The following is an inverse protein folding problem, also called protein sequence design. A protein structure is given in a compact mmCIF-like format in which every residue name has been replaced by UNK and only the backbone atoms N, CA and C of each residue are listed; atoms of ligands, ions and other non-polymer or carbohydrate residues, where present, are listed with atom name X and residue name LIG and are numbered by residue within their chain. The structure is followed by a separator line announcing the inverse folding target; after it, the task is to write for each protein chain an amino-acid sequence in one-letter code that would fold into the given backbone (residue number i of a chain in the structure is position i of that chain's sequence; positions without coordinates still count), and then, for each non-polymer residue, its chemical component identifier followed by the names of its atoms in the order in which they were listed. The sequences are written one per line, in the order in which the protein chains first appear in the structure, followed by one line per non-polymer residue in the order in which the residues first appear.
data_IF_957527793981
#
_entry.id   IF_957527793981
#
_cell.length_a   1.000
_cell.length_b   1.000
_cell.length_c   1.000
_cell.angle_alpha   90.00
_cell.angle_beta   90.00
_cell.angle_gamma   90.00
#
_symmetry.space_group_name_H-M   'P 1'
#
loop_
_entity.id
_entity.type
_entity.pdbx_description
1 polymer ?
#
# COMPACT_ATOMS: atom_id res chain seq x y z
N UNK A 1 16.52 -10.08 15.58
CA UNK A 1 16.55 -11.19 15.90
C UNK A 1 17.59 -12.27 15.52
N UNK A 2 17.54 -12.58 14.10
CA UNK A 2 18.42 -13.55 13.32
C UNK A 2 19.81 -13.47 13.38
N UNK A 3 20.30 -12.25 13.52
CA UNK A 3 21.90 -11.77 14.04
C UNK A 3 22.41 -12.11 15.24
N UNK A 4 21.81 -11.78 16.49
CA UNK A 4 21.87 -12.36 17.73
C UNK A 4 21.74 -13.76 18.09
N UNK A 5 20.70 -14.55 17.59
CA UNK A 5 20.80 -15.97 17.36
C UNK A 5 21.94 -16.64 16.23
N UNK A 6 22.54 -15.86 15.75
CA UNK A 6 23.51 -16.11 15.16
C UNK A 6 24.84 -15.93 15.57
N UNK A 7 24.97 -15.12 16.23
CA UNK A 7 26.52 -14.89 17.55
C UNK A 7 26.14 -15.67 18.63
N UNK A 8 24.89 -16.10 18.75
CA UNK A 8 24.62 -16.78 20.02
C UNK A 8 25.67 -18.41 19.70
N UNK A 9 25.03 -18.90 18.52
CA UNK A 9 25.31 -20.27 18.28
C UNK A 9 26.52 -19.91 17.75
N UNK A 10 27.53 -19.12 16.54
CA UNK A 10 29.05 -18.51 17.06
C UNK A 10 30.03 -19.00 18.10
N UNK A 11 28.92 -18.20 19.38
CA UNK A 11 29.80 -18.11 20.26
C UNK A 11 29.63 -19.06 21.23
N UNK A 12 28.94 -19.97 20.87
CA UNK A 12 28.32 -21.47 21.81
C UNK A 12 29.27 -22.86 21.03
N UNK A 13 29.69 -22.56 19.87
CA UNK A 13 30.90 -23.34 19.03
C UNK A 13 31.73 -23.09 19.32
N UNK A 14 32.19 -21.83 20.27
CA UNK A 14 33.41 -21.56 20.25
C UNK A 14 34.24 -20.82 18.99
N UNK A 15 33.68 -20.89 18.23
CA UNK A 15 33.69 -20.36 16.71
C UNK A 15 34.09 -19.06 16.61
N UNK A 16 33.29 -18.04 17.37
CA UNK A 16 33.16 -16.57 17.69
C UNK A 16 34.17 -16.27 18.23
N UNK A 17 34.81 -16.88 19.01
CA UNK A 17 36.09 -16.66 19.72
C UNK A 17 37.09 -17.31 19.13
N UNK A 18 37.19 -18.27 18.46
CA UNK A 18 38.69 -18.58 17.85
C UNK A 18 38.70 -18.00 16.26
N UNK A 19 37.50 -17.51 15.90
CA UNK A 19 37.99 -16.79 14.70
C UNK A 19 38.03 -15.44 14.49
N UNK A 20 36.33 -15.11 15.43
CA UNK A 20 36.24 -13.09 15.59
C UNK A 20 36.63 -12.20 16.06
N UNK A 21 36.41 -12.76 17.66
CA UNK A 21 36.94 -12.20 18.40
C UNK A 21 37.99 -12.40 19.77
N UNK A 22 38.27 -13.30 19.77
CA UNK A 22 39.36 -13.92 20.61
C UNK A 22 40.31 -12.82 20.65
N UNK A 23 40.44 -11.98 19.98
CA UNK A 23 42.18 -10.74 20.22
C UNK A 23 41.04 -10.26 21.13
N UNK A 24 40.32 -9.76 20.93
CA UNK A 24 39.60 -8.95 22.46
C UNK A 24 39.22 -9.20 23.53
N UNK A 25 39.76 -9.16 25.09
CA UNK A 25 39.54 -10.03 25.95
C UNK A 25 38.09 -9.18 26.44
N UNK A 26 37.75 -8.30 25.92
CA UNK A 26 36.12 -7.22 25.83
C UNK A 26 34.79 -8.13 25.34
N UNK A 27 35.55 -8.33 24.25
CA UNK A 27 34.15 -8.75 23.06
C UNK A 27 34.37 -10.72 23.50
N UNK A 28 35.17 -11.20 24.09
CA UNK A 28 35.42 -12.43 24.51
C UNK A 28 34.11 -12.41 26.08
N UNK A 29 34.45 -11.60 26.82
CA UNK A 29 33.62 -12.00 28.15
C UNK A 29 31.95 -11.14 27.85
N UNK A 30 31.68 -10.25 26.48
CA UNK A 30 30.82 -9.42 26.84
C UNK A 30 29.72 -10.37 25.10
N UNK A 31 29.82 -10.74 24.34
CA UNK A 31 29.49 -11.35 23.23
C UNK A 31 28.51 -12.08 23.06
N UNK A 32 28.45 -13.14 24.26
CA UNK A 32 27.04 -13.66 24.21
C UNK A 32 26.08 -12.81 25.00
N UNK A 33 26.58 -12.03 26.11
CA UNK A 33 25.09 -11.34 26.56
C UNK A 33 24.55 -9.97 25.66
N UNK A 34 25.45 -9.52 25.14
CA UNK A 34 25.12 -8.86 23.61
C UNK A 34 24.28 -9.50 22.86
N UNK A 35 24.77 -10.61 22.43
CA UNK A 35 24.07 -11.22 20.90
C UNK A 35 22.41 -11.82 21.70
N UNK A 36 22.47 -12.24 23.02
CA UNK A 36 21.21 -12.89 23.92
C UNK A 36 20.01 -11.38 24.10
N UNK A 37 20.62 -10.41 24.40
CA UNK A 37 19.95 -8.80 24.61
C UNK A 37 19.55 -8.49 23.42
N UNK A 38 20.76 -8.91 22.05
CA UNK A 38 19.80 -8.68 20.57
C UNK A 38 18.79 -9.24 20.28
N UNK A 39 18.96 -10.77 20.39
CA UNK A 39 17.89 -11.36 19.68
C UNK A 39 16.29 -11.65 20.48
N UNK A 40 16.59 -11.01 22.05
CA UNK A 40 15.15 -10.53 22.73
C UNK A 40 14.58 -9.31 22.56
N UNK A 41 15.49 -8.29 22.11
CA UNK A 41 15.27 -6.88 21.75
C UNK A 41 14.35 -6.94 20.30
N UNK A 42 15.17 -7.88 19.55
CA UNK A 42 14.47 -8.44 17.84
C UNK A 42 13.39 -8.76 18.04
N UNK A 43 13.45 -9.94 18.86
CA UNK A 43 11.75 -10.19 19.46
C UNK A 43 10.69 -9.70 19.52
N UNK A 44 10.78 -8.68 20.64
CA UNK A 44 9.75 -7.79 21.17
C UNK A 44 9.49 -6.91 19.62
N UNK A 45 10.47 -6.44 18.64
CA UNK A 45 10.13 -5.41 17.70
C UNK A 45 9.23 -6.51 16.49
N UNK A 46 9.77 -7.70 16.11
CA UNK A 46 9.06 -8.45 15.28
C UNK A 46 8.18 -9.08 15.88
N UNK A 47 8.02 -8.85 17.11
CA UNK A 47 6.39 -9.80 17.36
C UNK A 47 5.64 -8.78 17.71
N UNK A 48 5.57 -7.45 17.55
CA UNK A 48 5.03 -6.04 17.32
C UNK A 48 4.34 -5.84 15.91
N UNK A 49 4.95 -6.07 14.84
CA UNK A 49 4.97 -6.08 13.68
C UNK A 49 3.75 -7.12 13.20
N UNK A 50 3.98 -8.03 13.37
CA UNK A 50 3.52 -9.46 12.66
C UNK A 50 1.97 -9.54 13.36
N UNK A 51 2.24 -9.13 14.69
CA UNK A 51 0.29 -8.67 15.67
C UNK A 51 -0.56 -8.48 15.17
N UNK A 52 0.16 -7.13 15.11
CA UNK A 52 -1.03 -5.55 15.14
C UNK A 52 -0.25 -4.48 14.27
N UNK A 53 0.87 -4.77 13.39
CA UNK A 53 0.85 -4.09 12.32
C UNK A 53 1.34 -2.49 13.06
N UNK A 54 0.76 -1.50 12.30
CA UNK A 54 0.48 -0.02 12.05
C UNK A 54 0.02 0.36 13.28
N UNK A 55 -1.25 0.19 13.91
CA UNK A 55 -1.31 0.68 15.11
C UNK A 55 -0.96 0.91 16.15
N UNK A 56 -0.42 2.66 15.95
CA UNK A 56 0.00 3.13 16.88
C UNK A 56 -0.61 3.70 18.09
N UNK A 57 -1.70 3.55 18.25
CA UNK A 57 -2.39 3.63 19.78
C UNK A 57 -2.51 2.35 20.50
N UNK A 58 -2.07 1.30 19.92
CA UNK A 58 -2.47 -0.69 20.57
C UNK A 58 -1.57 -0.12 22.00
N UNK A 59 -2.33 -0.88 23.16
CA UNK A 59 -1.66 -0.72 24.02
C UNK A 59 -0.17 -1.81 24.13
N UNK A 60 -0.61 -2.91 23.19
CA UNK A 60 0.23 -4.28 23.40
C UNK A 60 1.10 -3.73 22.45
N UNK A 61 1.58 -2.74 21.45
CA UNK A 61 2.64 -2.15 20.50
C UNK A 61 3.17 -1.59 21.56
N UNK A 62 3.00 -0.62 22.24
CA UNK A 62 3.68 0.18 24.02
C UNK A 62 4.04 -0.60 24.54
N UNK A 63 3.59 -1.67 24.81
CA UNK A 63 4.37 -2.41 25.61
C UNK A 63 5.19 -3.15 25.52
N UNK A 64 5.57 -3.82 23.97
CA UNK A 64 6.61 -4.62 23.14
C UNK A 64 7.80 -3.36 23.01
N UNK A 65 7.04 -2.07 22.54
CA UNK A 65 8.54 -1.31 22.55
C UNK A 65 9.10 -0.84 23.81
N UNK A 66 8.39 -0.77 24.67
CA UNK A 66 9.10 -0.78 25.62
C UNK A 66 9.58 -1.58 26.45
N UNK A 67 9.43 -2.82 26.66
CA UNK A 67 9.87 -4.10 26.43
C UNK A 67 11.87 -4.09 25.52
N UNK A 68 11.56 -3.77 24.39
CA UNK A 68 12.64 -3.69 23.44
C UNK A 68 13.61 -2.29 23.86
N UNK A 69 12.99 -1.24 24.35
CA UNK A 69 14.13 -0.19 25.21
C UNK A 69 14.65 -0.70 26.20
N UNK A 70 13.99 -1.24 27.20
CA UNK A 70 14.42 -2.40 28.65
C UNK A 70 15.55 -2.74 27.84
N UNK A 71 15.60 -4.08 26.93
CA UNK A 71 16.84 -4.89 26.76
C UNK A 71 17.92 -4.05 26.00
N UNK A 72 17.23 -2.62 25.36
CA UNK A 72 18.63 -1.97 24.69
C UNK A 72 19.18 -1.53 25.89
N UNK A 73 18.74 -0.98 27.09
CA UNK A 73 19.00 -0.27 28.08
C UNK A 73 19.70 -1.26 29.36
N UNK A 74 19.80 -3.05 29.48
CA UNK A 74 20.38 -3.62 30.04
C UNK A 74 21.70 -3.68 29.15
N UNK A 75 21.53 -3.89 27.53
CA UNK A 75 22.76 -4.10 26.64
C UNK A 75 23.84 -3.16 26.80
N UNK A 76 23.88 -1.81 27.31
CA UNK A 76 24.42 -0.56 27.37
C UNK A 76 24.81 -0.82 28.99
N UNK A 77 24.46 -1.71 30.10
CA UNK A 77 24.60 -1.51 31.52
C UNK A 77 25.43 -2.54 31.44
N UNK A 78 25.37 -3.48 30.53
CA UNK A 78 26.40 -4.68 30.51
C UNK A 78 27.79 -4.50 29.69
N UNK A 79 27.38 -3.60 28.68
CA UNK A 79 28.60 -3.42 28.46
C UNK A 79 29.56 -2.13 28.51
N UNK A 80 28.91 -1.46 29.77
CA UNK A 80 29.80 -0.73 30.63
C UNK A 80 29.97 -1.43 31.89
N UNK A 81 30.06 -2.55 31.85
CA UNK A 81 30.54 -3.48 33.06
C UNK A 81 29.68 -3.02 34.56
N UNK A 82 28.34 -2.88 34.83
CA UNK A 82 27.41 -2.37 35.27
C UNK A 82 26.57 -3.67 35.81
N UNK A 83 26.86 -4.42 35.25
CA UNK A 83 25.65 -5.80 35.58
C UNK A 83 27.09 -6.95 34.94
N UNK A 84 27.20 -8.11 36.22
CA UNK A 84 27.87 -8.73 35.82
C UNK A 84 26.95 -10.10 34.93
N UNK A 85 27.40 -10.76 33.92
CA UNK A 85 27.31 -11.84 33.53
C UNK A 85 26.37 -12.92 33.87
N UNK A 86 26.75 -13.54 35.37
CA UNK A 86 25.48 -14.31 36.16
C UNK A 86 23.99 -12.95 36.54
N UNK A 87 24.57 -12.19 36.56
CA UNK A 87 23.09 -11.17 36.63
C UNK A 87 22.31 -11.02 35.17
N UNK A 88 23.37 -10.84 34.21
CA UNK A 88 22.43 -10.32 33.06
C UNK A 88 21.95 -12.04 32.55
N UNK A 89 22.84 -12.92 33.32
CA UNK A 89 21.93 -14.76 32.69
C UNK A 89 20.50 -15.09 33.33
N UNK A 90 20.85 -14.31 34.59
CA UNK A 90 19.55 -14.39 34.98
C UNK A 90 18.11 -13.70 34.63
N UNK A 91 18.57 -11.94 34.38
CA UNK A 91 17.78 -11.43 33.64
C UNK A 91 17.11 -12.04 32.30
N UNK A 92 17.83 -12.58 31.85
CA UNK A 92 17.82 -13.06 30.23
C UNK A 92 17.07 -14.18 30.23
N UNK A 93 17.24 -15.18 31.18
CA UNK A 93 16.08 -16.34 31.39
C UNK A 93 14.69 -15.72 31.78
N UNK A 94 14.57 -14.75 32.56
CA UNK A 94 12.93 -14.52 32.33
C UNK A 94 12.58 -13.98 31.36
N UNK A 95 13.44 -12.52 30.83
CA UNK A 95 12.97 -11.61 29.81
C UNK A 95 12.62 -12.33 28.43
N UNK A 96 13.54 -13.59 27.98
CA UNK A 96 13.30 -14.30 26.61
C UNK A 96 11.99 -15.39 26.22
N UNK A 97 11.69 -15.14 27.12
CA UNK A 97 10.28 -16.08 26.42
C UNK A 97 9.40 -14.82 26.83
N UNK A 98 9.34 -14.18 27.17
CA UNK A 98 8.54 -12.71 27.71
C UNK A 98 7.60 -12.34 26.35
N UNK A 99 8.15 -11.92 25.47
CA UNK A 99 7.57 -11.75 24.18
C UNK A 99 6.52 -12.45 23.44
N UNK A 100 7.48 -13.70 23.11
CA UNK A 100 6.30 -15.04 23.05
C UNK A 100 5.09 -15.07 24.22
N UNK A 101 5.63 -15.07 24.87
CA UNK A 101 4.10 -14.78 26.02
C UNK A 101 2.86 -14.08 26.20
N UNK A 102 3.44 -12.83 26.17
CA UNK A 102 2.62 -11.64 25.62
C UNK A 102 1.88 -11.61 24.63
N UNK A 103 2.50 -12.07 23.64
CA UNK A 103 1.98 -12.26 22.22
C UNK A 103 1.05 -14.05 22.08
N UNK A 104 1.05 -14.45 23.09
CA UNK A 104 0.05 -15.96 23.16
C UNK A 104 -1.21 -16.17 22.46
N UNK A 105 -1.77 -14.93 23.16
CA UNK A 105 -3.30 -14.50 23.41
C UNK A 105 -3.72 -14.28 21.89
N UNK A 106 -3.21 -13.44 21.45
CA UNK A 106 -2.94 -12.83 19.68
C UNK A 106 -3.14 -13.65 19.32
N UNK A 107 -1.72 -14.28 19.15
CA UNK A 107 -1.51 -15.47 17.93
C UNK A 107 -2.96 -16.55 18.25
N UNK A 108 -3.21 -16.70 18.96
CA UNK A 108 -4.67 -17.95 19.00
C UNK A 108 -5.53 -17.26 18.86
N UNK A 109 -5.76 -16.03 19.16
CA UNK A 109 -7.09 -15.72 18.62
C UNK A 109 -6.76 -15.56 17.19
N UNK A 110 -6.05 -15.40 16.38
CA UNK A 110 -5.83 -14.99 14.97
C UNK A 110 -5.71 -16.73 14.61
N UNK A 111 -5.13 -17.02 15.17
CA UNK A 111 -5.31 -18.92 14.59
C UNK A 111 -6.89 -19.38 14.74
N UNK A 112 -7.66 -19.25 15.60
CA UNK A 112 -8.89 -19.93 15.76
C UNK A 112 -9.74 -19.36 14.48
N UNK A 113 -9.15 -18.22 14.27
CA UNK A 113 -9.72 -16.66 12.87
C UNK A 113 -9.48 -17.70 11.59
N UNK A 114 -8.76 -18.55 11.72
CA UNK A 114 -8.17 -19.23 10.50
C UNK A 114 -6.87 -18.61 9.67
N UNK A 115 -6.64 -17.52 10.51
CA UNK A 115 -5.45 -16.38 9.76
C UNK A 115 -3.79 -17.37 9.88
N UNK A 116 -3.57 -17.71 8.67
CA UNK A 116 -2.27 -18.35 8.65
C UNK A 116 -1.11 -17.55 9.58
N UNK A 117 -1.14 -16.61 10.12
CA UNK A 117 0.19 -15.83 10.73
C UNK A 117 -0.35 -16.34 12.11
N UNK A 118 -1.07 -16.36 13.04
CA UNK A 118 -1.70 -16.84 13.79
C UNK A 118 -1.47 -18.41 13.89
N UNK A 119 -1.20 -19.44 13.33
CA UNK A 119 -1.05 -20.10 12.93
C UNK A 119 1.00 -21.06 12.82
N UNK A 120 1.07 -19.75 12.16
CA UNK A 120 2.41 -20.20 12.20
C UNK A 120 3.63 -20.15 13.24
N UNK A 121 2.91 -18.87 13.66
CA UNK A 121 3.46 -18.10 14.80
C UNK A 121 3.81 -19.09 16.48
N UNK A 122 2.36 -19.84 15.82
CA UNK A 122 2.29 -20.74 17.48
C UNK A 122 2.84 -22.23 17.06
N UNK A 123 3.10 -22.42 16.12
CA UNK A 123 3.98 -23.70 15.51
C UNK A 123 5.05 -23.18 15.59
N UNK A 124 5.58 -22.14 14.90
CA UNK A 124 7.17 -21.78 15.67
C UNK A 124 7.64 -21.88 16.64
N UNK A 125 6.67 -21.41 17.95
CA UNK A 125 7.27 -21.32 19.20
C UNK A 125 7.41 -22.66 19.52
N UNK A 126 6.23 -23.48 19.50
CA UNK A 126 6.42 -25.12 19.97
C UNK A 126 7.30 -25.63 19.42
N UNK A 127 7.60 -25.38 18.03
CA UNK A 127 9.26 -26.06 17.60
C UNK A 127 10.57 -25.63 18.42
N UNK A 128 10.43 -24.29 18.26
CA UNK A 128 11.65 -23.68 19.29
C UNK A 128 11.69 -23.78 20.45
N UNK A 129 10.15 -24.22 21.21
CA UNK A 129 10.29 -24.30 22.97
C UNK A 129 10.88 -25.99 22.89
N UNK A 130 10.18 -26.98 22.08
CA UNK A 130 10.81 -28.58 21.97
C UNK A 130 12.19 -28.77 21.98
N UNK A 131 12.88 -27.78 20.95
CA UNK A 131 14.36 -27.76 20.95
C UNK A 131 15.35 -27.41 22.03
N UNK A 132 14.76 -26.16 22.82
CA UNK A 132 15.47 -25.56 24.05
C UNK A 132 14.89 -26.71 25.09
N UNK A 133 14.03 -27.38 24.86
CA UNK A 133 13.74 -28.50 26.28
C UNK A 133 14.41 -29.16 26.37
N UNK A 134 15.55 -29.90 25.32
CA UNK A 134 15.79 -30.80 24.35
C UNK A 134 17.10 -30.88 25.20
N UNK A 135 18.14 -29.21 24.65
CA UNK A 135 18.63 -29.28 25.16
C UNK A 135 19.10 -28.55 26.49
N UNK A 136 18.08 -28.39 27.38
CA UNK A 136 17.92 -28.08 28.70
C UNK A 136 17.76 -29.87 29.16
N UNK A 137 17.27 -30.60 28.53
CA UNK A 137 17.60 -31.85 29.04
C UNK A 137 18.78 -32.55 28.95
N UNK A 138 19.37 -32.45 28.32
CA UNK A 138 20.92 -32.27 28.46
C UNK A 138 21.92 -32.09 29.28
N UNK A 139 21.95 -31.12 29.18
CA UNK A 139 22.39 -29.96 30.40
C UNK A 139 22.14 -30.75 31.90
N UNK A 140 21.12 -30.83 32.21
CA UNK A 140 20.80 -31.35 33.58
C UNK A 140 20.41 -33.20 33.26
N UNK A 141 21.36 -33.81 32.46
CA UNK A 141 21.61 -35.03 32.32
C UNK A 141 20.07 -35.91 32.33
N UNK A 142 19.17 -35.65 32.21
CA UNK A 142 17.93 -36.38 31.89
C UNK A 142 17.38 -37.17 30.39
N UNK A 143 18.67 -36.44 29.35
CA UNK A 143 18.65 -36.85 27.73
C UNK A 143 20.06 -37.11 27.21
N UNK A 144 20.22 -38.23 27.03
CA UNK A 144 21.47 -38.54 26.18
C UNK A 144 22.34 -37.40 25.40
N UNK A 145 23.44 -37.61 25.40
CA UNK A 145 24.29 -36.83 24.48
C UNK A 145 24.55 -37.52 22.99
N UNK A 146 23.93 -36.84 22.77
CA UNK A 146 24.30 -37.33 21.10
C UNK A 146 23.77 -36.34 19.71
N UNK A 147 24.35 -36.42 18.29
CA UNK A 147 24.12 -35.46 17.01
C UNK A 147 22.94 -34.51 17.92
N UNK A 148 21.63 -34.92 17.77
CA UNK A 148 20.40 -34.33 17.88
C UNK A 148 20.20 -33.50 18.86
N UNK A 149 19.88 -34.35 20.12
CA UNK A 149 20.26 -33.38 21.70
C UNK A 149 21.05 -32.44 21.85
N UNK A 150 22.01 -32.23 21.28
CA UNK A 150 23.22 -31.07 21.09
C UNK A 150 22.65 -30.48 20.48
N UNK A 151 22.76 -30.14 18.92
CA UNK A 151 22.01 -29.30 18.24
C UNK A 151 20.51 -29.19 18.18
N UNK A 152 19.91 -29.58 18.91
CA UNK A 152 18.61 -29.60 19.13
C UNK A 152 18.24 -28.02 18.86
N UNK A 153 18.18 -27.20 19.79
CA UNK A 153 18.51 -25.34 19.93
C UNK A 153 18.72 -24.96 18.60
N UNK A 154 20.10 -25.60 17.72
CA UNK A 154 20.27 -24.57 16.52
C UNK A 154 19.33 -24.89 15.25
N UNK A 155 18.94 -26.63 15.19
CA UNK A 155 17.73 -26.68 14.34
C UNK A 155 16.96 -26.10 14.61
N UNK A 156 15.89 -26.03 15.52
CA UNK A 156 14.60 -25.77 16.05
C UNK A 156 14.76 -23.71 16.28
N UNK A 157 16.11 -23.12 16.18
CA UNK A 157 16.43 -21.92 16.03
C UNK A 157 15.87 -21.75 14.65
N UNK A 158 16.84 -22.35 13.70
CA UNK A 158 16.77 -22.10 12.36
C UNK A 158 15.28 -22.67 11.45
N UNK A 159 14.75 -24.03 12.33
CA UNK A 159 13.50 -23.65 11.74
C UNK A 159 12.21 -22.61 12.05
N UNK A 160 12.81 -22.38 13.40
CA UNK A 160 11.79 -20.85 14.11
C UNK A 160 12.04 -19.69 13.02
N UNK A 161 13.15 -19.38 12.55
CA UNK A 161 13.72 -18.55 11.67
C UNK A 161 13.01 -18.39 10.26
N UNK A 162 13.16 -19.67 10.09
CA UNK A 162 12.49 -20.30 8.39
C UNK A 162 10.83 -19.38 8.63
N UNK A 163 10.18 -20.04 9.64
CA UNK A 163 9.19 -20.15 9.93
C UNK A 163 8.36 -18.40 9.99
N UNK A 164 9.61 -17.57 11.15
CA UNK A 164 9.58 -16.16 10.62
C UNK A 164 9.32 -15.23 9.60
N UNK A 165 10.40 -16.02 8.48
CA UNK A 165 9.92 -15.58 7.26
C UNK A 165 8.95 -15.51 7.01
N UNK A 166 8.54 -16.62 6.71
CA UNK A 166 6.93 -16.83 6.47
C UNK A 166 5.85 -15.71 6.76
N UNK A 167 6.24 -15.51 8.19
CA UNK A 167 5.32 -14.58 8.71
C UNK A 167 5.19 -13.31 8.39
N UNK A 168 6.43 -12.95 8.31
CA UNK A 168 6.99 -11.71 7.52
C UNK A 168 6.50 -11.42 6.31
N UNK A 169 6.76 -12.55 5.15
CA UNK A 169 6.02 -12.85 3.85
C UNK A 169 4.61 -12.08 3.54
N UNK A 170 3.83 -13.34 4.17
CA UNK A 170 2.71 -13.53 4.64
C UNK A 170 1.94 -11.88 5.13
N UNK A 171 2.29 -10.98 6.03
CA UNK A 171 2.26 -9.95 6.44
C UNK A 171 2.45 -8.53 5.24
N UNK A 172 3.30 -8.92 4.74
CA UNK A 172 3.92 -7.94 3.34
C UNK A 172 2.93 -7.86 2.70
N UNK A 173 2.49 -9.25 2.08
CA UNK A 173 1.59 -9.59 1.30
C UNK A 173 -0.80 -9.29 1.34
N UNK A 174 -0.21 -9.10 3.08
CA UNK A 174 -1.48 -8.18 3.27
C UNK A 174 -1.22 -6.88 3.04
N UNK A 175 -0.36 -6.32 3.71
CA UNK A 175 -0.35 -4.80 3.57
C UNK A 175 -0.20 -4.84 2.02
N UNK A 176 0.33 -5.10 1.40
CA UNK A 176 0.62 -4.77 -0.35
C UNK A 176 -0.95 -4.98 -0.51
N UNK A 177 -2.07 -5.82 -0.49
CA UNK A 177 -3.31 -5.88 -1.02
C UNK A 177 -4.14 -5.25 -0.43
N UNK A 178 -3.86 -4.41 0.67
CA UNK A 178 -4.73 -3.28 1.22
C UNK A 178 -3.96 -2.19 0.57
N UNK A 179 -2.98 -1.47 0.28
CA UNK A 179 -2.47 -0.93 -0.29
C UNK A 179 -2.95 -0.65 -1.60
N UNK A 180 -3.66 -1.59 -2.57
CA UNK A 180 -3.88 -1.73 -3.68
C UNK A 180 -5.29 -1.99 -3.90
N UNK A 181 -5.89 -2.17 -3.02
CA UNK A 181 -7.22 -1.95 -2.51
C UNK A 181 -7.56 -0.21 -2.19
N UNK A 182 -6.72 -0.15 -1.60
CA UNK A 182 -6.50 1.57 -1.06
C UNK A 182 -6.75 2.62 -2.42
N UNK A 183 -5.74 2.36 -3.05
CA UNK A 183 -5.64 2.87 -4.29
C UNK A 183 -6.48 2.87 -5.52
N UNK A 184 -6.99 1.67 -5.90
CA UNK A 184 -8.27 1.34 -6.44
C UNK A 184 -9.38 2.65 -5.90
N UNK A 185 -9.63 2.21 -4.60
CA UNK A 185 -10.93 2.94 -4.25
C UNK A 185 -10.17 4.51 -4.62
N UNK A 186 -9.30 5.29 -4.09
CA UNK A 186 -8.93 6.56 -4.60
C UNK A 186 -9.10 6.57 -6.36
N UNK A 187 -8.72 5.78 -6.78
CA UNK A 187 -8.75 6.15 -8.52
C UNK A 187 -10.49 6.09 -8.64
N UNK A 188 -11.02 4.76 -8.13
CA UNK A 188 -12.60 5.17 -8.33
C UNK A 188 -13.84 6.18 -8.24
N UNK A 189 -13.07 6.86 -7.13
CA UNK A 189 -13.53 7.98 -6.64
C UNK A 189 -13.14 8.78 -6.93
N UNK A 190 -11.72 9.15 -7.21
CA UNK A 190 -11.13 10.44 -8.46
C UNK A 190 -11.86 10.19 -9.92
N UNK A 191 -12.32 9.38 -10.30
CA UNK A 191 -12.98 9.36 -11.55
C UNK A 191 -14.42 9.48 -11.42
N UNK A 192 -14.78 9.16 -10.43
CA UNK A 192 -16.80 9.80 -10.16
C UNK A 192 -16.78 11.04 -10.10
N UNK A 193 -15.49 11.74 -9.10
CA UNK A 193 -15.33 13.39 -9.12
C UNK A 193 -14.94 14.16 -10.15
N UNK A 194 -14.82 13.17 -11.48
CA UNK A 194 -14.25 14.04 -12.58
C UNK A 194 -14.64 14.01 -13.81
N UNK A 195 -15.47 12.66 -14.04
CA UNK A 195 -16.07 12.28 -15.04
C UNK A 195 -17.51 11.96 -15.35
N UNK A 196 -18.30 12.09 -16.47
CA UNK A 196 -19.38 11.93 -16.22
C UNK A 196 -19.78 10.66 -16.68
N UNK A 197 -20.54 9.34 -15.73
CA UNK A 197 -20.73 8.04 -16.01
C UNK A 197 -21.22 7.92 -17.37
N UNK A 198 -21.81 8.53 -17.64
CA UNK A 198 -22.76 8.39 -19.19
C UNK A 198 -22.15 8.32 -20.31
N UNK A 199 -21.24 9.59 -20.62
CA UNK A 199 -21.01 9.37 -21.45
C UNK A 199 -19.04 9.19 -21.58
N UNK A 200 -18.58 9.03 -20.42
CA UNK A 200 -17.41 8.58 -20.01
C UNK A 200 -16.07 10.21 -20.25
N UNK A 201 -16.83 11.08 -20.51
CA UNK A 201 -16.15 12.59 -20.85
C UNK A 201 -15.71 12.74 -19.22
N UNK A 202 -15.25 14.11 -19.10
CA UNK A 202 -15.10 14.89 -18.17
C UNK A 202 -15.88 15.72 -17.57
N UNK A 203 -16.36 15.55 -16.73
CA UNK A 203 -17.58 16.33 -16.35
C UNK A 203 -17.13 17.77 -16.00
N UNK A 204 -18.10 18.33 -15.05
CA UNK A 204 -17.97 20.06 -14.64
C UNK A 204 -16.65 19.92 -14.11
N UNK A 205 -16.31 19.68 -13.10
CA UNK A 205 -14.87 19.22 -11.97
C UNK A 205 -13.80 19.26 -12.93
N UNK A 206 -13.93 18.14 -13.29
CA UNK A 206 -12.94 17.75 -14.53
C UNK A 206 -12.60 18.90 -15.97
N UNK A 207 -13.64 19.26 -16.16
CA UNK A 207 -13.18 20.21 -17.14
C UNK A 207 -12.77 22.24 -16.43
N UNK A 208 -13.23 21.92 -14.98
CA UNK A 208 -12.43 22.64 -14.82
C UNK A 208 -10.85 23.04 -14.19
N UNK A 209 -10.34 21.74 -13.99
CA UNK A 209 -9.27 21.54 -13.84
C UNK A 209 -8.47 21.87 -15.30
N UNK A 210 -9.05 21.19 -16.41
CA UNK A 210 -8.48 21.43 -17.17
C UNK A 210 -7.54 22.96 -17.87
N UNK A 211 -9.29 23.53 -17.90
CA UNK A 211 -9.51 25.34 -17.88
C UNK A 211 -8.35 25.21 -17.13
N UNK A 212 -8.69 25.59 -16.25
CA UNK A 212 -7.05 26.43 -15.00
C UNK A 212 -5.45 26.21 -15.84
N UNK A 213 -5.23 24.56 -16.30
CA UNK A 213 -4.72 24.42 -16.87
C UNK A 213 -4.47 25.22 -17.97
N UNK A 214 -5.39 25.17 -19.02
CA UNK A 214 -5.20 25.65 -20.55
C UNK A 214 -4.87 27.18 -20.60
N UNK A 215 -5.42 27.91 -19.47
CA UNK A 215 -5.49 29.32 -19.27
C UNK A 215 -3.91 29.50 -18.89
N UNK A 216 -3.57 28.77 -17.84
CA UNK A 216 -1.60 29.12 -17.75
C UNK A 216 -0.99 29.71 -18.97
N UNK A 217 -1.50 28.55 -19.70
CA UNK A 217 -0.80 28.25 -21.32
C UNK A 217 -0.85 28.87 -21.89
N UNK A 218 -2.13 29.74 -21.94
CA UNK A 218 -2.48 30.98 -23.09
C UNK A 218 -1.67 32.29 -23.66
N UNK A 219 -1.61 32.31 -24.58
CA UNK A 219 -0.92 33.87 -24.70
C UNK A 219 -1.21 34.57 -26.05
N UNK A 220 -0.95 35.32 -26.26
CA UNK A 220 -1.26 35.85 -27.23
C UNK A 220 -0.82 34.89 -28.81
N UNK A 221 0.46 34.25 -28.93
CA UNK A 221 0.65 34.01 -29.89
C UNK A 221 -0.22 32.33 -30.03
N UNK A 222 -0.46 31.79 -28.56
CA UNK A 222 -1.17 30.71 -27.87
C UNK A 222 -2.47 30.85 -27.64
N UNK A 223 -3.67 30.98 -28.55
CA UNK A 223 -5.15 31.45 -28.25
C UNK A 223 -6.15 29.63 -27.61
N UNK A 224 -6.50 30.39 -26.52
CA UNK A 224 -7.33 28.69 -26.66
C UNK A 224 -8.72 29.61 -26.57
N UNK A 225 -9.47 28.51 -27.10
CA UNK A 225 -10.78 29.14 -27.19
C UNK A 225 -11.75 27.48 -26.54
N UNK A 226 -12.84 28.07 -26.04
CA UNK A 226 -13.41 27.45 -25.40
C UNK A 226 -15.12 27.44 -26.04
N UNK A 227 -15.85 26.60 -26.27
CA UNK A 227 -16.64 26.39 -26.80
C UNK A 227 -17.95 25.26 -25.89
N UNK A 228 -19.04 26.68 -25.42
CA UNK A 228 -20.05 25.96 -25.25
C UNK A 228 -21.13 25.31 -25.94
N UNK A 229 -22.03 24.67 -25.70
CA UNK A 229 -23.12 23.66 -26.46
C UNK A 229 -23.50 23.20 -26.42
N UNK A 230 -25.09 23.16 -26.82
CA UNK A 230 -26.41 22.80 -26.13
C UNK A 230 -27.04 22.22 -27.10
N UNK A 231 -27.96 21.14 -27.08
CA UNK A 231 -28.50 20.16 -28.08
C UNK A 231 -29.73 20.54 -28.35
N UNK A 232 -30.06 21.27 -29.56
CA UNK A 232 -31.58 21.39 -29.65
C UNK A 232 -32.81 20.48 -29.86
N UNK A 233 -33.24 20.39 -29.38
CA UNK A 233 -34.57 19.44 -29.11
C UNK A 233 -34.13 18.44 -28.54
N UNK A 234 -33.59 17.93 -27.75
CA UNK A 234 -33.27 17.07 -26.73
C UNK A 234 -34.20 16.31 -25.85
N UNK A 235 -34.71 17.45 -25.17
CA UNK A 235 -36.11 17.38 -24.74
C UNK A 235 -37.23 16.55 -25.52
N UNK A 236 -37.55 16.97 -26.59
CA UNK A 236 -38.61 16.22 -27.63
C UNK A 236 -38.14 14.76 -27.56
N UNK A 237 -36.87 14.56 -27.65
CA UNK A 237 -36.48 13.23 -28.07
C UNK A 237 -36.90 12.07 -26.52
N UNK A 238 -36.40 12.47 -25.62
CA UNK A 238 -36.86 12.13 -24.66
C UNK A 238 -38.07 12.15 -24.23
N UNK A 239 -39.24 12.61 -24.68
CA UNK A 239 -40.66 12.68 -24.37
C UNK A 239 -41.10 11.61 -25.66
N UNK A 240 -40.55 11.78 -25.94
CA UNK A 240 -41.06 10.36 -27.63
C UNK A 240 -41.02 9.22 -27.45
N UNK A 241 -39.26 9.09 -27.45
CA UNK A 241 -38.73 7.76 -27.54
C UNK A 241 -38.36 7.25 -25.95
N UNK A 242 -37.86 8.04 -25.03
CA UNK A 242 -37.99 7.79 -23.33
C UNK A 242 -36.49 7.91 -23.14
N UNK A 243 -36.26 8.21 -22.00
CA UNK A 243 -34.84 8.29 -21.38
C UNK A 243 -33.67 7.34 -21.85
N UNK A 244 -34.02 6.11 -22.28
CA UNK A 244 -32.89 5.30 -22.28
C UNK A 244 -31.84 5.56 -24.10
N UNK A 245 -33.49 6.05 -24.88
CA UNK A 245 -33.19 6.32 -25.87
C UNK A 245 -31.90 7.79 -26.30
N UNK A 246 -32.39 8.72 -25.27
CA UNK A 246 -31.96 10.32 -24.94
C UNK A 246 -30.50 9.83 -24.30
N UNK A 247 -30.22 8.34 -23.31
CA UNK A 247 -29.09 8.10 -23.19
C UNK A 247 -28.03 7.86 -24.06
N UNK A 248 -28.35 7.53 -25.08
CA UNK A 248 -27.57 6.67 -26.29
C UNK A 248 -27.42 8.26 -27.00
N UNK A 249 -28.79 8.42 -27.21
CA UNK A 249 -27.96 9.76 -28.25
C UNK A 249 -26.93 11.12 -27.09
N UNK A 250 -26.74 10.69 -26.04
CA UNK A 250 -25.73 11.69 -25.66
C UNK A 250 -24.68 11.13 -25.59
N UNK A 251 -24.24 9.91 -25.25
CA UNK A 251 -23.22 9.24 -25.78
C UNK A 251 -22.99 8.78 -27.69
N UNK A 252 -23.79 9.38 -28.49
CA UNK A 252 -23.60 8.79 -29.96
C UNK A 252 -22.66 10.79 -30.27
N UNK A 253 -23.61 11.43 -29.40
CA UNK A 253 -23.03 12.80 -29.75
C UNK A 253 -21.57 12.85 -28.95
N UNK A 254 -20.98 12.54 -27.88
CA UNK A 254 -19.81 12.49 -26.95
C UNK A 254 -18.85 12.09 -28.29
N UNK A 255 -19.24 10.66 -28.67
CA UNK A 255 -18.35 10.32 -30.05
C UNK A 255 -18.63 10.42 -31.15
N UNK A 256 -19.50 11.94 -31.87
CA UNK A 256 -19.21 12.41 -33.06
C UNK A 256 -18.34 14.20 -32.94
N UNK A 257 -18.74 14.40 -31.74
CA UNK A 257 -18.04 15.23 -31.49
C UNK A 257 -16.37 15.52 -31.38
N UNK A 258 -16.20 13.89 -30.63
CA UNK A 258 -14.83 13.87 -30.65
C UNK A 258 -14.28 13.45 -31.63
N UNK A 259 -14.89 12.61 -32.85
CA UNK A 259 -14.38 12.16 -34.19
C UNK A 259 -13.89 13.30 -34.60
N UNK A 260 -13.73 15.04 -34.47
CA UNK A 260 -14.25 16.05 -35.17
C UNK A 260 -12.95 16.80 -34.61
N UNK A 261 -12.41 16.51 -33.18
CA UNK A 261 -11.60 17.03 -32.18
C UNK A 261 -9.86 16.55 -32.46
N UNK A 262 -8.77 16.83 -32.29
CA UNK A 262 -7.35 16.78 -32.09
C UNK A 262 -7.22 15.41 -30.73
N UNK A 263 -6.46 14.93 -30.66
CA UNK A 263 -6.22 14.56 -29.54
C UNK A 263 -5.74 15.73 -27.87
N UNK A 264 -4.78 16.55 -28.94
CA UNK A 264 -5.05 17.54 -27.95
C UNK A 264 -6.13 18.23 -27.03
N UNK A 265 -7.06 18.13 -28.30
CA UNK A 265 -8.40 18.92 -27.33
C UNK A 265 -9.43 18.47 -26.39
N UNK A 266 -9.83 19.33 -25.61
CA UNK A 266 -10.67 18.36 -24.75
C UNK A 266 -12.34 18.77 -24.92
N UNK A 267 -12.92 17.70 -24.41
CA UNK A 267 -14.28 17.57 -24.85
C UNK A 267 -15.06 17.22 -23.20
N UNK A 268 -15.74 18.24 -22.94
CA UNK A 268 -16.73 17.79 -21.30
C UNK A 268 -18.14 17.73 -21.68
N UNK A 269 -18.80 16.81 -20.58
CA UNK A 269 -20.07 17.17 -20.22
C UNK A 269 -20.69 17.97 -19.20
N UNK A 270 -21.33 18.99 -18.86
CA UNK A 270 -21.39 19.59 -17.86
C UNK A 270 -22.90 19.17 -17.15
N UNK A 271 -23.56 18.19 -18.01
CA UNK A 271 -25.04 17.87 -17.46
C UNK A 271 -25.79 17.67 -18.28
N UNK A 272 -27.14 17.47 -18.48
CA UNK A 272 -28.25 17.25 -19.35
C UNK A 272 -27.53 16.92 -20.57
N UNK A 273 -27.65 18.14 -21.67
CA UNK A 273 -27.54 18.39 -22.80
C UNK A 273 -26.74 19.09 -23.35
N UNK A 274 -25.78 19.59 -21.99
CA UNK A 274 -24.92 20.63 -22.01
C UNK A 274 -23.41 19.85 -22.33
N UNK A 275 -23.01 20.09 -23.59
CA UNK A 275 -21.31 19.86 -23.83
C UNK A 275 -20.37 21.20 -23.91
N UNK A 276 -19.16 21.39 -23.41
CA UNK A 276 -17.54 21.86 -23.24
C UNK A 276 -16.56 21.79 -24.35
N UNK A 277 -16.45 22.26 -25.60
CA UNK A 277 -15.16 22.22 -26.05
C UNK A 277 -14.28 22.78 -25.59
N UNK A 278 -12.97 22.64 -25.31
CA UNK A 278 -11.86 23.63 -25.40
C UNK A 278 -10.25 22.71 -25.93
N UNK A 279 -10.51 24.13 -27.55
CA UNK A 279 -8.62 23.63 -27.94
C UNK A 279 -8.06 24.90 -27.61
N UNK A 280 -6.88 24.16 -27.79
CA UNK A 280 -5.41 25.12 -27.41
C UNK A 280 -4.45 24.97 -29.03
N UNK A 281 -3.16 25.99 -28.51
CA UNK A 281 -2.45 26.08 -29.88
C UNK A 281 -2.77 26.76 -31.11
N UNK A 282 -4.41 27.67 -31.02
CA UNK A 282 -4.83 28.69 -32.10
C UNK A 282 -4.01 29.27 -32.11
N UNK A 283 -3.61 30.02 -33.50
CA UNK A 283 -2.64 31.41 -34.20
C UNK A 283 -3.56 32.11 -34.31
N UNK A 284 -4.94 32.06 -34.52
CA UNK A 284 -5.66 33.34 -34.44
C UNK A 284 -7.23 32.62 -34.06
N UNK A 285 -8.03 33.98 -34.27
CA UNK A 285 -9.39 33.68 -33.50
C UNK A 285 -10.45 33.41 -35.19
N UNK A 286 -9.81 33.00 -35.95
CA UNK A 286 -10.01 32.59 -37.63
C UNK A 286 -10.28 30.98 -37.37
N UNK A 287 -9.62 30.39 -36.71
CA UNK A 287 -9.34 29.09 -36.30
C UNK A 287 -10.52 28.51 -35.39
N UNK A 288 -10.19 29.58 -34.80
CA UNK A 288 -11.73 28.99 -33.57
C UNK A 288 -13.27 29.35 -34.10
N UNK A 289 -13.29 30.71 -35.06
CA UNK A 289 -14.31 30.40 -35.99
C UNK A 289 -14.52 28.79 -36.43
N UNK A 290 -13.34 28.77 -37.28
CA UNK A 290 -13.79 27.53 -38.23
C UNK A 290 -13.94 26.27 -37.47
N UNK A 291 -13.32 26.23 -36.79
CA UNK A 291 -13.69 24.68 -35.74
C UNK A 291 -14.85 24.88 -35.07
N UNK A 292 -15.83 25.72 -34.74
CA UNK A 292 -17.07 25.61 -34.16
C UNK A 292 -18.00 25.78 -35.47
N UNK A 293 -17.62 26.39 -36.96
CA UNK A 293 -18.61 26.26 -37.62
C UNK A 293 -18.51 24.15 -38.60
N UNK A 294 -17.00 23.44 -37.83
CA UNK A 294 -16.86 21.97 -38.74
C UNK A 294 -17.57 21.14 -37.25
N UNK A 295 -17.72 21.76 -35.92
CA UNK A 295 -18.60 21.25 -34.70
C UNK A 295 -20.39 21.05 -35.47
N UNK A 296 -20.57 22.56 -35.59
CA UNK A 296 -22.04 22.60 -36.67
C UNK A 296 -22.39 21.89 -37.36
N UNK A 297 -21.70 21.96 -38.67
CA UNK A 297 -21.68 21.12 -39.58
C UNK A 297 -21.92 19.14 -38.81
N UNK A 298 -21.25 18.51 -38.14
CA UNK A 298 -21.36 17.44 -37.77
C UNK A 298 -22.74 17.25 -37.10
N UNK A 299 -23.41 18.29 -37.10
CA UNK A 299 -24.91 18.24 -36.40
C UNK A 299 -25.57 17.90 -37.66
N UNK A 300 -25.30 18.00 -39.03
CA UNK A 300 -26.53 18.27 -40.45
C UNK A 300 -26.79 16.53 -40.74
N UNK A 301 -26.31 15.22 -39.88
CA UNK A 301 -26.42 14.79 -40.50
C UNK A 301 -27.56 13.70 -39.03
N UNK A 302 -28.23 13.38 -38.91
CA UNK A 302 -28.99 12.25 -38.11
C UNK A 302 -28.20 11.33 -37.17
N UNK A 303 -28.49 11.08 -36.37
CA UNK A 303 -28.14 9.97 -35.21
C UNK A 303 -28.76 8.42 -35.36
N UNK A 304 -27.63 7.84 -35.94
CA UNK A 304 -29.15 6.32 -35.76
C UNK A 304 -28.75 5.71 -34.53
N UNK A 305 -29.91 5.08 -34.00
CA UNK A 305 -30.16 4.96 -32.37
C UNK A 305 -31.19 3.65 -32.79
N UNK A 306 -29.98 2.36 -32.15
CA UNK A 306 -31.61 1.26 -31.83
C UNK A 306 -32.14 0.98 -33.25
N UNK A 307 -32.05 1.67 -33.72
CA UNK A 307 -32.46 1.14 -35.42
C UNK A 307 -33.52 2.27 -35.80
N UNK A 308 -33.62 3.30 -34.68
CA UNK A 308 -34.49 5.08 -35.41
C UNK A 308 -33.07 5.79 -35.52
N UNK A 309 -33.77 6.41 -36.25
CA UNK A 309 -33.23 7.89 -36.88
C UNK A 309 -33.43 9.03 -36.26
N UNK A 310 -32.27 9.64 -35.13
CA UNK A 310 -32.98 11.16 -34.69
C UNK A 310 -32.05 11.91 -34.86
N UNK A 311 -32.98 13.22 -35.18
CA UNK A 311 -32.06 14.24 -36.07
C UNK A 311 -32.32 15.77 -34.63
N UNK A 312 -31.30 16.15 -33.87
CA UNK A 312 -31.05 17.37 -33.30
C UNK A 312 -29.94 18.29 -33.55
N UNK A 313 -30.53 19.61 -33.27
CA UNK A 313 -29.53 20.37 -33.41
C UNK A 313 -28.46 20.51 -32.66
N UNK A 314 -27.53 21.98 -32.92
CA UNK A 314 -26.30 22.31 -32.07
C UNK A 314 -26.30 23.63 -31.98
N UNK A 315 -26.45 24.38 -30.80
CA UNK A 315 -26.44 25.82 -30.74
C UNK A 315 -25.04 25.91 -29.85
N UNK A 316 -23.75 26.60 -30.23
CA UNK A 316 -22.85 27.18 -30.03
C UNK A 316 -22.00 28.69 -29.42
N UNK A 317 -21.97 28.46 -28.09
CA UNK A 317 -21.49 29.52 -27.90
C UNK A 317 -19.90 29.65 -27.59
N UNK A 318 -18.61 30.73 -28.02
CA UNK A 318 -17.51 30.33 -27.75
C UNK A 318 -17.01 31.52 -28.01
N UNK A 319 -16.00 31.67 -27.08
CA UNK A 319 -15.03 32.95 -26.41
C UNK A 319 -13.53 32.29 -25.99
N UNK A 320 -12.78 32.92 -26.48
CA UNK A 320 -11.43 33.14 -26.37
C UNK A 320 -10.32 33.92 -25.61
N UNK A 321 -9.01 33.24 -25.19
CA UNK A 321 -8.24 33.87 -23.83
C UNK A 321 -6.78 33.85 -24.86
N UNK A 322 -5.41 34.44 -24.33
CA UNK A 322 -6.39 35.70 -23.62
C UNK A 322 -7.02 37.01 -24.72
N UNK A 323 -7.38 38.05 -24.63
CA UNK A 323 -7.90 38.95 -25.20
C UNK A 323 -7.40 40.15 -25.23
#
# INVERSE_FOLDING_TARGET
LTSGSLLYSLHFFGVGQQYLWGHSPWLTSHAVGLASLMAITGSFLFMSQALEGHNPQSRFLRRMRWGALFTVGLGVAFALDLISLKGLAAIVSIMGPLPALLCLPGAWRRARAGDSIGTTLLIAWFVYGLGSAAIIGVINGALPVNFWTLHSFQISATLDMLLFMRVLGLRTKELHTKVQHANQQLDAMHSLAHTDPLTGLPNRCGMQIELSSALARATHENLLAVYVMDLDGFKPVNDQHGHDVGDELLVAVARRLQGHLRQSDVIARLGGDEFVVMTGELQSPAQAHELGLKLLSAFSLPFALGGIQVQVGLTIGYAIAPI
#
